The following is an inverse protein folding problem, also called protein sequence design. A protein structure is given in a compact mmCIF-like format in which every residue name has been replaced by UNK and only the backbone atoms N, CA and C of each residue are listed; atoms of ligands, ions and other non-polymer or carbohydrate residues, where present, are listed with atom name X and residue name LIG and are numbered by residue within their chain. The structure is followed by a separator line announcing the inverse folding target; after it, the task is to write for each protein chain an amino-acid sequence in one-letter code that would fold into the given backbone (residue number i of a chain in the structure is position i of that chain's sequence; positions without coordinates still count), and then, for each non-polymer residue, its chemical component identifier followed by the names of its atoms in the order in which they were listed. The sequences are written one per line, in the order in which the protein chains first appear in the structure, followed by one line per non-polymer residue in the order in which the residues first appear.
data_IF_476584406016
#
_entry.id   IF_476584406016
#
_cell.length_a   1.000
_cell.length_b   1.000
_cell.length_c   1.000
_cell.angle_alpha   90.00
_cell.angle_beta   90.00
_cell.angle_gamma   90.00
#
_symmetry.space_group_name_H-M   'P 1'
#
loop_
_entity.id
_entity.type
_entity.pdbx_description
1 polymer ?
#
# COMPACT_ATOMS: atom_id res chain seq x y z
N UNK A 1 -13.58 0.37 24.79
CA UNK A 1 -12.63 0.76 23.80
C UNK A 1 -13.45 0.53 22.78
N UNK A 2 -13.72 1.09 21.78
CA UNK A 2 -14.02 0.57 20.58
C UNK A 2 -13.71 -0.32 19.79
N UNK A 3 -14.37 -0.88 19.54
CA UNK A 3 -13.53 -2.21 18.32
C UNK A 3 -14.15 -1.26 17.00
N UNK A 4 -13.23 -0.57 16.84
CA UNK A 4 -13.05 -0.18 15.05
C UNK A 4 -12.61 -1.07 14.50
N UNK A 5 -13.44 -1.92 14.07
CA UNK A 5 -14.26 -2.61 13.12
C UNK A 5 -13.70 -1.93 11.73
N UNK A 6 -12.58 -3.13 10.66
CA UNK A 6 -11.74 -2.43 9.93
C UNK A 6 -12.88 -2.17 8.53
N UNK A 7 -13.25 -1.50 8.07
CA UNK A 7 -14.24 -1.28 6.93
C UNK A 7 -14.04 -2.15 5.98
N UNK A 8 -14.66 -2.92 5.03
CA UNK A 8 -15.10 -3.81 4.30
C UNK A 8 -14.21 -3.64 3.46
N UNK A 9 -13.31 -4.28 2.93
CA UNK A 9 -12.73 -4.12 1.51
C UNK A 9 -14.00 -3.24 0.58
N UNK A 10 -13.20 -2.54 -0.57
CA UNK A 10 -13.88 -2.34 -2.23
C UNK A 10 -13.59 -2.68 -2.83
N UNK A 11 -13.66 -2.98 -4.27
CA UNK A 11 -13.95 -3.75 -5.28
C UNK A 11 -13.44 -2.20 -6.31
N UNK A 12 -11.84 -2.25 -7.37
CA UNK A 12 -11.56 -1.54 -8.08
C UNK A 12 -11.16 -2.00 -9.17
N UNK A 13 -11.62 -2.05 -9.92
CA UNK A 13 -11.04 -2.81 -11.55
C UNK A 13 -10.83 -4.27 -11.12
N UNK A 14 -12.02 -4.83 -10.43
CA UNK A 14 -11.29 -6.41 -10.02
C UNK A 14 -10.42 -7.05 -8.98
N UNK A 15 -10.08 -5.84 -8.19
CA UNK A 15 -9.36 -5.99 -7.33
C UNK A 15 -9.48 -5.79 -5.88
N UNK A 16 -10.04 -6.19 -4.97
CA UNK A 16 -10.18 -6.40 -3.62
C UNK A 16 -9.07 -5.51 -3.09
N UNK A 17 -9.46 -3.96 -2.40
CA UNK A 17 -8.63 -3.23 -1.48
C UNK A 17 -9.32 -2.80 -0.22
N UNK A 18 -8.64 -2.21 0.56
CA UNK A 18 -8.35 -1.72 1.80
C UNK A 18 -8.79 -0.62 1.82
N UNK A 19 -9.33 0.78 2.50
CA UNK A 19 -9.50 2.03 2.97
C UNK A 19 -7.94 2.05 3.64
N UNK A 20 -7.50 2.98 3.64
CA UNK A 20 -6.22 3.22 4.47
C UNK A 20 -6.55 3.85 5.09
N UNK A 21 -5.86 3.53 6.33
CA UNK A 21 -6.19 4.12 7.55
C UNK A 21 -5.93 5.37 8.24
N UNK A 22 -4.97 5.67 7.93
CA UNK A 22 -4.11 7.10 7.53
C UNK A 22 -3.16 7.93 6.65
N UNK A 23 -3.28 9.08 7.08
CA UNK A 23 -2.05 9.15 6.25
C UNK A 23 -0.97 9.08 5.29
N UNK A 24 -0.68 8.08 6.04
CA UNK A 24 1.06 7.81 5.87
C UNK A 24 0.99 6.14 5.75
N UNK A 25 -0.27 5.32 5.55
CA UNK A 25 -0.44 3.70 5.11
C UNK A 25 -0.77 3.38 3.87
N UNK A 26 -0.39 4.47 2.69
CA UNK A 26 -0.75 4.32 1.20
C UNK A 26 -0.41 3.18 0.64
N UNK A 27 1.32 3.17 1.63
CA UNK A 27 2.32 1.95 0.65
C UNK A 27 1.70 0.38 0.89
N UNK A 28 1.70 0.14 2.45
CA UNK A 28 1.35 -0.83 3.12
C UNK A 28 -0.16 -1.70 2.29
N UNK A 29 -1.00 -0.63 2.58
CA UNK A 29 -2.45 -0.23 1.85
C UNK A 29 -2.53 -0.99 0.18
N UNK A 30 -1.84 -0.33 -0.47
CA UNK A 30 -1.66 -0.92 -2.15
C UNK A 30 -1.13 -2.03 -1.92
N UNK A 31 0.08 -2.29 -1.36
CA UNK A 31 0.41 -3.75 -1.02
C UNK A 31 0.01 -4.92 -0.30
N UNK A 32 -1.14 -4.63 0.27
CA UNK A 32 -2.27 -5.70 1.02
C UNK A 32 -3.20 -6.10 -0.45
N UNK A 33 -3.30 -4.77 -1.53
CA UNK A 33 -4.27 -5.40 -2.22
C UNK A 33 -3.80 -6.21 -3.23
N UNK A 34 -2.58 -5.66 -3.68
CA UNK A 34 -1.32 -6.68 -4.56
C UNK A 34 -1.40 -8.04 -3.77
N UNK A 35 -0.67 -8.07 -2.76
CA UNK A 35 -0.99 -9.38 -2.12
C UNK A 35 -2.05 -10.08 -2.10
N UNK A 36 -3.79 -9.58 -2.19
CA UNK A 36 -4.77 -10.37 -2.47
C UNK A 36 -4.83 -10.61 -3.64
N UNK A 37 -4.74 -9.81 -4.98
CA UNK A 37 -4.89 -10.36 -5.92
C UNK A 37 -3.65 -11.53 -6.97
N UNK A 38 -2.47 -11.52 -5.73
CA UNK A 38 -1.84 -12.97 -6.11
C UNK A 38 -2.02 -14.23 -5.55
N UNK A 39 -3.62 -13.77 -4.51
CA UNK A 39 -3.86 -15.16 -3.72
C UNK A 39 -2.97 -15.48 -2.15
N UNK A 40 -2.23 -14.34 -1.60
CA UNK A 40 -1.78 -14.22 -0.65
C UNK A 40 -3.04 -13.30 0.38
N UNK A 41 -3.82 -13.83 1.34
CA UNK A 41 -5.14 -13.36 1.73
C UNK A 41 -4.30 -12.60 3.31
N UNK A 42 -3.76 -11.54 3.36
CA UNK A 42 -3.17 -10.97 4.45
C UNK A 42 -3.95 -9.63 4.83
N UNK A 43 -3.98 -9.89 6.00
CA UNK A 43 -4.96 -8.13 7.02
C UNK A 43 -4.06 -6.83 6.69
N UNK A 44 -4.89 -5.88 6.49
CA UNK A 44 -3.71 -5.08 6.30
C UNK A 44 -3.02 -4.66 7.67
N UNK A 45 -3.30 -4.63 8.93
CA UNK A 45 -2.60 -4.95 10.08
C UNK A 45 -1.34 -5.83 10.14
N UNK A 46 -1.51 -6.65 9.33
CA UNK A 46 -0.24 -7.67 9.01
C UNK A 46 0.86 -7.39 8.04
N UNK A 47 0.18 -6.31 7.00
CA UNK A 47 1.11 -5.83 5.89
C UNK A 47 1.91 -4.48 6.65
N UNK A 48 0.89 -4.01 7.28
CA UNK A 48 1.33 -2.31 8.32
C UNK A 48 2.17 -2.86 9.06
N UNK A 49 2.15 -4.00 9.83
CA UNK A 49 3.08 -4.61 10.71
C UNK A 49 4.05 -4.79 10.28
N UNK A 50 4.69 -5.94 9.21
CA UNK A 50 5.89 -6.58 8.48
C UNK A 50 6.88 -5.10 7.69
N UNK A 51 5.72 -3.58 7.13
CA UNK A 51 7.00 -3.42 6.45
C UNK A 51 7.28 -1.71 7.29
N UNK A 52 8.45 -1.59 7.07
CA UNK A 52 9.39 -0.13 8.17
C UNK A 52 8.46 0.71 7.24
N UNK A 53 7.59 1.67 8.49
CA UNK A 53 7.53 2.92 8.34
C UNK A 53 8.90 3.93 8.39
N UNK A 54 8.30 5.32 7.98
CA UNK A 54 9.64 5.97 7.95
C UNK A 54 9.22 7.13 9.62
N UNK A 55 10.02 7.62 10.65
CA UNK A 55 9.81 8.34 11.60
C UNK A 55 8.92 9.30 10.98
N UNK A 56 8.54 10.25 9.87
CA UNK A 56 8.25 11.30 9.56
C UNK A 56 6.79 10.81 8.75
N UNK A 57 6.73 9.43 8.73
CA UNK A 57 5.93 8.86 8.09
C UNK A 57 5.94 8.73 6.18
N UNK A 58 4.68 7.84 6.19
CA UNK A 58 4.95 7.04 4.55
C UNK A 58 6.16 5.88 4.73
N UNK A 59 6.23 4.97 3.71
CA UNK A 59 6.86 3.81 2.86
C UNK A 59 7.73 4.11 2.16
N UNK A 60 9.22 3.85 2.06
CA UNK A 60 9.74 3.58 0.75
C UNK A 60 9.59 2.55 -0.17
N UNK A 61 9.45 2.64 -1.24
CA UNK A 61 9.23 1.94 -2.73
C UNK A 61 9.72 0.35 -2.45
N UNK A 62 11.24 0.47 -1.80
CA UNK A 62 11.97 -0.30 -1.51
C UNK A 62 11.71 -1.84 0.03
N UNK A 63 11.40 -0.48 0.51
CA UNK A 63 10.72 -1.48 1.61
C UNK A 63 9.90 -2.21 1.81
N UNK A 64 8.63 -2.21 0.79
CA UNK A 64 7.54 -2.61 0.46
C UNK A 64 7.74 -3.50 -0.79
N UNK A 65 8.89 -3.64 -1.69
CA UNK A 65 9.74 -4.83 -2.44
C UNK A 65 10.61 -5.69 -1.52
N UNK A 66 11.15 -5.55 -0.42
CA UNK A 66 11.83 -6.22 0.45
C UNK A 66 11.01 -6.78 1.30
N UNK A 67 9.37 -6.72 1.86
CA UNK A 67 8.61 -7.31 2.09
C UNK A 67 7.79 -8.32 1.48
N UNK A 68 7.63 -8.11 -0.08
CA UNK A 68 7.74 -8.87 -1.02
C UNK A 68 8.18 -10.23 -1.33
N UNK A 69 9.60 -10.05 -1.22
CA UNK A 69 10.83 -10.57 -1.54
C UNK A 69 10.83 -11.77 -0.10
N UNK A 70 10.70 -11.23 0.94
CA UNK A 70 10.84 -12.34 2.19
C UNK A 70 9.39 -13.05 2.12
N UNK A 71 8.61 -12.96 1.56
CA UNK A 71 7.50 -13.56 1.53
C UNK A 71 7.81 -14.56 -0.04
N UNK A 72 9.03 -14.43 -0.58
CA UNK A 72 8.96 -15.37 -1.76
C UNK A 72 8.73 -14.90 -3.03
N UNK A 73 7.90 -13.83 -3.38
CA UNK A 73 7.62 -13.17 -4.49
C UNK A 73 8.81 -12.66 -5.23
N UNK A 74 8.47 -12.45 -6.60
CA UNK A 74 9.82 -11.59 -7.63
C UNK A 74 9.21 -10.24 -6.79
N UNK A 75 10.17 -8.86 -6.82
CA UNK A 75 10.32 -7.54 -6.76
C UNK A 75 11.22 -7.55 -7.64
N UNK A 76 10.79 -6.20 -8.31
CA UNK A 76 11.54 -5.08 -9.34
C UNK A 76 10.73 -3.71 -8.90
N UNK A 77 11.83 -2.90 -8.57
CA UNK A 77 11.64 -1.64 -8.18
C UNK A 77 11.92 -1.28 -10.01
N UNK A 78 11.40 -0.38 -10.55
CA UNK A 78 11.72 1.06 -11.14
C UNK A 78 11.70 2.32 -10.60
N UNK A 79 12.76 2.84 -10.64
CA UNK A 79 12.76 3.90 -10.46
C UNK A 79 12.62 5.32 -11.61
N UNK A 80 11.74 5.77 -11.70
CA UNK A 80 11.42 6.77 -12.82
C UNK A 80 11.20 8.33 -11.80
N UNK A 81 12.17 9.08 -12.34
CA UNK A 81 12.24 10.44 -11.81
C UNK A 81 11.32 11.31 -13.18
N UNK A 82 10.11 10.90 -12.87
CA UNK A 82 8.32 11.45 -13.64
C UNK A 82 8.57 13.20 -13.21
N UNK A 83 9.03 14.11 -14.17
CA UNK A 83 8.76 15.50 -13.80
C UNK A 83 6.91 15.42 -14.51
N UNK A 84 6.18 15.01 -13.28
CA UNK A 84 4.84 14.96 -13.93
C UNK A 84 4.76 16.72 -13.30
N UNK A 85 3.94 17.92 -14.24
CA UNK A 85 3.27 19.04 -14.33
C UNK A 85 1.58 18.33 -14.60
N UNK A 86 0.86 18.65 -13.77
CA UNK A 86 -0.94 18.73 -13.58
C UNK A 86 -1.09 19.82 -14.08
N UNK A 87 -1.80 20.79 -14.85
CA UNK A 87 -2.38 21.45 -14.71
C UNK A 87 -3.71 21.91 -13.34
N UNK A 88 -4.60 21.13 -13.72
CA UNK A 88 -5.70 20.78 -12.84
C UNK A 88 -5.02 21.08 -11.10
N UNK A 89 -4.09 21.00 -10.81
CA UNK A 89 -3.94 21.28 -9.63
C UNK A 89 -3.83 22.89 -9.59
N UNK A 90 -4.18 23.89 -10.07
CA UNK A 90 -4.45 25.17 -10.39
C UNK A 90 -5.66 26.15 -10.70
N UNK A 91 -6.79 24.51 -11.23
CA UNK A 91 -7.76 25.03 -11.68
C UNK A 91 -8.39 24.93 -10.20
N UNK A 92 -9.09 26.45 -10.25
CA UNK A 92 -9.83 26.65 -8.95
C UNK A 92 -11.58 26.60 -9.36
#
# INVERSE_FOLDING_TARGET
MASHREPAPFEYQGIEVHQQPDDVSCGPTCLQGVYRLLGHPLSLEEVMASVRRLDHGGTLGVLLGLDALRRGLSATLFTYNLHVFDPSWFGH
#
